data_IF_621028361403
#
_entry.id   IF_621028361403
#
_cell.length_a   1.000
_cell.length_b   1.000
_cell.length_c   1.000
_cell.angle_alpha   90.00
_cell.angle_beta   90.00
_cell.angle_gamma   90.00
#
_symmetry.space_group_name_H-M   'P 1'
#
loop_
_entity.id
_entity.type
_entity.pdbx_description
1 polymer ?
#
# COMPACT_ATOMS: atom_id res chain seq x y z
N UNK A 1 45.60 2.54 55.08
CA UNK A 1 45.44 1.47 54.30
C UNK A 1 43.62 0.96 54.41
N UNK A 2 43.02 0.94 53.32
CA UNK A 2 42.03 0.51 53.05
C UNK A 2 40.60 0.37 53.49
N UNK A 3 39.51 1.10 52.46
CA UNK A 3 38.28 0.91 53.17
C UNK A 3 37.75 -0.10 52.29
N UNK A 4 36.54 -1.10 52.26
CA UNK A 4 35.25 -1.63 51.88
C UNK A 4 34.14 -2.12 52.75
N UNK A 5 33.07 -1.12 52.44
CA UNK A 5 31.66 -1.75 52.45
C UNK A 5 31.83 -2.13 50.94
N UNK A 6 31.27 -3.73 51.20
CA UNK A 6 30.52 -4.23 50.08
C UNK A 6 29.06 -3.84 49.48
N UNK A 7 28.82 -2.97 48.64
CA UNK A 7 27.31 -2.52 48.00
C UNK A 7 27.11 -3.50 47.08
N UNK A 8 25.97 -4.13 47.17
CA UNK A 8 25.63 -5.36 46.28
C UNK A 8 25.23 -4.20 44.91
N UNK A 9 25.57 -4.09 43.79
CA UNK A 9 25.30 -3.61 42.69
C UNK A 9 23.73 -4.67 42.22
N UNK A 10 22.52 -3.64 42.04
CA UNK A 10 21.27 -4.76 41.28
C UNK A 10 21.61 -3.89 39.77
N UNK A 11 22.10 -4.79 39.24
CA UNK A 11 22.08 -4.63 37.29
C UNK A 11 20.02 -4.54 37.11
N UNK A 12 19.60 -3.80 37.19
CA UNK A 12 18.45 -3.69 36.46
C UNK A 12 18.76 -3.82 34.63
N UNK A 13 19.08 -4.74 33.90
CA UNK A 13 18.87 -4.96 33.12
C UNK A 13 17.29 -4.16 31.91
N UNK A 14 17.49 -3.25 31.16
CA UNK A 14 16.51 -2.39 30.71
C UNK A 14 16.55 -2.90 29.08
N UNK A 15 15.89 -4.24 29.24
CA UNK A 15 15.61 -4.48 28.11
C UNK A 15 14.80 -3.33 26.81
N UNK A 16 15.90 -2.60 26.10
CA UNK A 16 15.73 -1.94 25.12
C UNK A 16 14.82 -2.98 24.18
N UNK A 17 13.67 -2.83 24.12
CA UNK A 17 12.69 -3.47 23.01
C UNK A 17 13.21 -2.39 21.33
N UNK A 18 14.18 -3.05 20.62
CA UNK A 18 14.16 -2.25 19.34
C UNK A 18 12.80 -2.24 18.69
N UNK A 19 11.81 -1.61 18.97
CA UNK A 19 10.44 -1.39 17.92
C UNK A 19 11.42 -0.63 16.91
N UNK A 20 11.60 -1.53 15.63
CA UNK A 20 11.67 -0.77 14.32
C UNK A 20 10.77 0.03 13.75
N UNK A 21 10.62 1.28 14.25
CA UNK A 21 9.77 1.79 13.41
C UNK A 21 9.82 1.74 12.24
N UNK A 22 8.89 1.29 11.03
CA UNK A 22 9.23 1.15 9.98
C UNK A 22 8.90 2.38 9.24
N UNK A 23 9.54 3.24 9.64
CA UNK A 23 9.29 4.45 9.10
C UNK A 23 8.30 4.39 7.99
N UNK A 24 6.99 5.40 8.05
CA UNK A 24 6.06 4.87 7.03
C UNK A 24 6.37 5.98 6.02
N UNK A 25 5.79 5.40 4.47
CA UNK A 25 6.76 6.73 3.60
C UNK A 25 6.09 7.78 3.79
N UNK A 26 6.59 8.95 3.68
CA UNK A 26 6.19 10.15 3.94
C UNK A 26 5.75 10.97 2.76
N UNK A 27 5.07 10.33 2.20
CA UNK A 27 4.41 10.54 0.53
C UNK A 27 3.05 10.03 0.21
N UNK A 28 3.06 10.01 -0.88
CA UNK A 28 1.10 10.27 -1.42
C UNK A 28 0.89 8.45 -1.03
N UNK A 29 1.77 7.69 -0.49
CA UNK A 29 0.97 5.82 -0.46
C UNK A 29 -0.02 6.01 1.10
N UNK A 30 -1.09 4.84 0.65
CA UNK A 30 -1.97 4.50 1.64
C UNK A 30 -1.44 3.92 3.10
N UNK A 31 -1.91 5.18 4.03
CA UNK A 31 -1.13 4.70 5.45
C UNK A 31 -1.25 3.04 5.61
N UNK A 32 -0.34 2.29 6.20
CA UNK A 32 -0.27 1.22 6.53
C UNK A 32 -0.20 0.27 5.78
N UNK A 33 -0.14 0.50 4.46
CA UNK A 33 0.04 -0.93 3.27
C UNK A 33 0.85 -1.21 3.07
N UNK A 34 0.69 -2.51 3.72
CA UNK A 34 1.49 -3.76 3.36
C UNK A 34 2.53 -4.47 2.01
N UNK A 35 1.83 -4.04 1.14
CA UNK A 35 2.05 -4.18 -0.43
C UNK A 35 3.59 -3.30 -0.55
N UNK A 36 3.76 -2.20 -0.01
CA UNK A 36 5.02 -1.68 0.24
C UNK A 36 5.58 -1.85 1.28
N UNK A 37 7.40 -2.41 1.02
CA UNK A 37 8.41 -2.57 2.33
C UNK A 37 9.63 -2.22 1.76
N UNK A 38 10.39 -1.67 2.76
CA UNK A 38 12.04 -1.49 2.74
C UNK A 38 12.45 -2.38 3.24
N UNK A 39 12.98 -3.38 2.04
CA UNK A 39 14.28 -4.57 2.33
C UNK A 39 15.43 -4.01 1.86
N UNK A 40 16.17 -4.45 3.00
CA UNK A 40 17.56 -3.70 3.25
C UNK A 40 18.02 -2.10 2.33
N UNK A 41 17.28 -1.33 2.53
CA UNK A 41 17.33 0.16 1.95
C UNK A 41 16.40 0.02 0.39
N UNK A 42 16.19 -1.02 -0.33
CA UNK A 42 15.70 -1.01 -1.31
C UNK A 42 13.82 -1.22 -1.27
N UNK A 43 13.04 -0.18 -1.75
CA UNK A 43 11.64 -0.38 -1.84
C UNK A 43 11.04 -1.80 -3.05
N UNK A 44 10.67 -2.93 -2.05
CA UNK A 44 9.85 -4.14 -2.50
C UNK A 44 8.60 -3.43 -2.50
N UNK A 45 7.68 -4.00 -3.32
CA UNK A 45 6.47 -3.33 -4.21
C UNK A 45 5.80 -4.78 -4.20
N UNK A 46 4.87 -5.25 -3.45
CA UNK A 46 3.82 -6.65 -3.98
C UNK A 46 2.75 -6.27 -4.93
N UNK A 47 2.22 -6.48 -6.03
CA UNK A 47 1.39 -6.50 -7.15
C UNK A 47 -0.17 -7.16 -6.59
N UNK A 48 -1.44 -6.50 -6.79
CA UNK A 48 -2.52 -7.13 -6.38
C UNK A 48 -2.12 -8.34 -7.89
N UNK A 49 -3.02 -9.60 -7.37
CA UNK A 49 -2.80 -10.87 -8.22
C UNK A 49 -3.51 -10.27 -9.07
N UNK A 50 -3.56 -11.04 -10.14
CA UNK A 50 -4.51 -10.74 -11.39
C UNK A 50 -5.45 -12.15 -11.42
N UNK A 51 -6.70 -12.26 -11.69
CA UNK A 51 -7.51 -13.32 -12.11
C UNK A 51 -7.21 -14.07 -13.31
N UNK A 52 -7.33 -15.23 -12.68
CA UNK A 52 -7.13 -16.49 -14.24
C UNK A 52 -7.42 -15.83 -15.31
N UNK A 53 -8.75 -15.16 -15.22
CA UNK A 53 -9.45 -14.52 -16.68
C UNK A 53 -8.34 -13.33 -17.13
N UNK A 54 -7.96 -12.49 -16.40
CA UNK A 54 -7.44 -11.44 -16.80
C UNK A 54 -5.78 -11.65 -17.03
N UNK A 55 -5.06 -13.02 -16.26
CA UNK A 55 -4.40 -13.15 -16.93
C UNK A 55 -4.03 -14.02 -18.36
N UNK A 56 -5.14 -15.05 -18.42
CA UNK A 56 -5.27 -15.52 -19.93
C UNK A 56 -5.13 -14.20 -21.12
N UNK A 57 -6.24 -13.50 -20.61
CA UNK A 57 -6.04 -12.12 -21.75
C UNK A 57 -5.28 -11.56 -21.95
N UNK A 58 -4.19 -10.91 -21.12
CA UNK A 58 -2.94 -10.24 -21.35
C UNK A 58 -2.29 -11.13 -21.72
N UNK A 59 -2.22 -12.78 -21.69
CA UNK A 59 -1.16 -13.68 -22.31
C UNK A 59 -1.19 -13.79 -23.43
N UNK A 60 -3.14 -13.80 -24.13
CA UNK A 60 -3.21 -13.90 -25.32
C UNK A 60 -3.19 -12.09 -26.12
N UNK A 61 -2.38 -11.18 -26.00
CA UNK A 61 -2.24 -10.01 -26.52
C UNK A 61 -3.09 -8.98 -26.01
N UNK A 62 -4.07 -9.15 -25.10
CA UNK A 62 -4.79 -8.39 -24.95
C UNK A 62 -4.45 -7.42 -23.98
N UNK A 63 -5.06 -5.93 -24.28
CA UNK A 63 -4.49 -4.74 -23.75
C UNK A 63 -5.63 -3.86 -22.78
N UNK A 64 -5.54 -3.97 -21.46
CA UNK A 64 -6.40 -3.49 -20.61
C UNK A 64 -5.89 -1.88 -20.79
N UNK A 65 -7.32 -1.04 -21.18
CA UNK A 65 -6.90 0.23 -21.48
C UNK A 65 -6.97 1.20 -20.29
N UNK A 66 -6.26 2.48 -20.47
CA UNK A 66 -5.50 3.49 -19.33
C UNK A 66 -7.10 3.99 -18.75
N UNK A 67 -6.84 4.14 -17.94
CA UNK A 67 -8.26 5.00 -17.03
C UNK A 67 -9.15 6.30 -18.48
N UNK A 68 -9.72 6.71 -18.15
CA UNK A 68 -10.51 8.31 -18.84
C UNK A 68 -9.92 9.29 -17.78
N UNK A 69 -9.69 10.26 -18.87
CA UNK A 69 -9.80 11.67 -18.20
C UNK A 69 -10.72 11.99 -17.26
N UNK A 70 -11.62 11.31 -16.85
CA UNK A 70 -12.56 11.97 -15.59
C UNK A 70 -13.30 10.34 -14.90
N UNK A 71 -12.86 9.52 -15.41
CA UNK A 71 -13.18 8.28 -14.68
C UNK A 71 -12.52 7.73 -13.28
N UNK A 72 -13.56 7.25 -12.61
CA UNK A 72 -12.88 6.87 -11.10
C UNK A 72 -11.31 6.00 -11.46
N UNK A 73 -10.78 6.23 -10.51
CA UNK A 73 -8.93 5.30 -11.14
C UNK A 73 -9.11 4.16 -9.51
N UNK A 74 -7.82 3.46 -9.73
CA UNK A 74 -7.79 2.94 -8.39
C UNK A 74 -6.17 2.47 -8.65
N UNK A 75 -6.09 3.57 -7.09
CA UNK A 75 -4.45 4.01 -6.73
C UNK A 75 -3.82 2.38 -6.11
N UNK A 76 -3.26 1.96 -6.92
CA UNK A 76 -2.22 1.05 -6.88
C UNK A 76 -0.26 1.25 -6.71
N UNK A 77 0.02 0.84 -5.61
CA UNK A 77 1.69 0.86 -6.09
C UNK A 77 1.72 0.06 -6.74
N UNK A 78 3.17 0.80 -7.53
CA UNK A 78 3.82 0.09 -8.47
C UNK A 78 5.00 -0.14 -7.86
N UNK A 79 6.17 -0.88 -8.71
CA UNK A 79 7.14 -0.93 -8.56
C UNK A 79 8.17 0.12 -8.51
N UNK A 80 7.94 1.30 -9.48
CA UNK A 80 8.36 2.89 -9.56
C UNK A 80 7.96 3.86 -8.80
N UNK A 81 6.51 3.57 -8.98
CA UNK A 81 5.89 4.94 -8.17
C UNK A 81 4.34 4.45 -8.21
N UNK A 82 3.57 5.27 -7.07
CA UNK A 82 1.49 4.97 -7.47
C UNK A 82 1.14 4.82 -8.56
N UNK A 83 0.31 4.38 -8.72
CA UNK A 83 -0.10 4.58 -10.31
C UNK A 83 -1.54 4.53 -9.94
N UNK A 84 -2.57 5.24 -11.24
CA UNK A 84 -3.92 5.27 -11.44
C UNK A 84 -4.08 4.29 -12.95
N UNK A 85 -5.31 3.27 -12.05
CA UNK A 85 -5.37 1.85 -12.75
C UNK A 85 -6.80 2.22 -13.39
N UNK A 86 -6.92 1.61 -14.07
CA UNK A 86 -8.72 1.82 -15.02
C UNK A 86 -9.61 0.45 -13.67
N UNK A 87 -8.62 -0.42 -13.70
CA UNK A 87 -8.83 -1.96 -12.93
C UNK A 87 -8.56 -2.13 -11.88
N UNK A 88 -8.79 -2.85 -10.97
CA UNK A 88 -8.28 -3.42 -9.35
C UNK A 88 -6.39 -4.06 -9.52
N UNK A 89 -6.42 -4.13 -10.90
CA UNK A 89 -5.20 -4.71 -11.17
C UNK A 89 -3.66 -3.43 -11.83
N UNK A 90 -2.70 -4.22 -11.61
CA UNK A 90 -1.28 -3.40 -12.00
C UNK A 90 -1.35 -4.11 -13.12
N UNK A 91 -1.02 -3.25 -14.46
CA UNK A 91 -0.95 -3.61 -15.85
C UNK A 91 -0.38 -2.15 -16.34
N UNK A 92 0.69 -2.63 -17.47
CA UNK A 92 1.44 -2.06 -18.07
C UNK A 92 0.62 -0.62 -18.84
N UNK A 93 -0.84 -1.54 -19.36
CA UNK A 93 -1.42 -0.63 -20.52
C UNK A 93 -2.45 0.07 -19.98
N UNK A 94 -3.00 -0.58 -18.56
CA UNK A 94 -3.90 -0.23 -17.79
C UNK A 94 -3.86 0.64 -16.95
N UNK A 95 -2.70 0.96 -16.49
CA UNK A 95 -1.99 2.48 -15.36
C UNK A 95 -1.52 3.21 -15.99
N UNK A 96 -1.84 4.41 -15.45
CA UNK A 96 -0.74 5.29 -15.77
C UNK A 96 0.10 5.92 -14.47
N UNK A 97 0.62 6.87 -14.11
CA UNK A 97 1.59 7.39 -13.10
C UNK A 97 0.43 8.26 -12.23
N UNK A 98 0.51 8.26 -11.13
CA UNK A 98 -0.81 8.90 -10.22
C UNK A 98 -0.74 10.83 -10.60
N UNK A 99 -1.57 11.27 -10.08
CA UNK A 99 -1.82 12.51 -10.54
C UNK A 99 -2.53 12.65 -8.73
N UNK A 100 -2.48 12.13 -7.88
CA UNK A 100 -2.25 12.72 -6.83
C UNK A 100 -2.11 13.61 -6.22
N UNK A 101 -2.70 14.61 -5.71
CA UNK A 101 -2.30 16.16 -5.46
C UNK A 101 -2.58 17.02 -6.48
N UNK A 102 -2.59 16.89 -7.88
CA UNK A 102 -2.65 16.98 -9.15
C UNK A 102 -3.86 17.53 -9.92
N UNK A 103 -4.94 16.42 -9.52
CA UNK A 103 -6.12 16.38 -10.04
C UNK A 103 -6.77 16.22 -9.25
N UNK A 104 -8.23 16.76 -8.72
CA UNK A 104 -9.28 16.22 -8.13
C UNK A 104 -10.37 14.99 -8.90
N UNK A 105 -10.37 14.12 -8.31
CA UNK A 105 -10.61 12.60 -9.09
C UNK A 105 -10.96 11.80 -8.20
N UNK A 106 -12.21 11.02 -8.51
CA UNK A 106 -12.56 9.93 -7.48
C UNK A 106 -11.52 9.00 -7.43
N UNK A 107 -11.00 8.49 -6.55
CA UNK A 107 -9.94 7.33 -6.11
C UNK A 107 -9.88 5.81 -4.92
N UNK A 108 -10.35 5.23 -5.56
CA UNK A 108 -10.37 3.81 -4.24
C UNK A 108 -8.60 2.72 -4.65
N UNK A 109 -8.61 2.95 -3.38
CA UNK A 109 -7.11 2.43 -3.27
C UNK A 109 -6.92 0.88 -2.97
N UNK A 110 -6.45 -0.25 -3.52
CA UNK A 110 -6.34 -1.05 -3.67
C UNK A 110 -4.51 -0.80 -2.80
N UNK A 111 -5.16 -1.86 -1.55
CA UNK A 111 -3.96 -2.31 -0.55
C UNK A 111 -3.58 -3.87 -0.07
N UNK A 112 -2.47 -3.94 0.58
CA UNK A 112 -2.30 -5.04 1.51
C UNK A 112 -2.71 -4.38 3.18
N UNK A 113 -3.49 -5.24 3.58
CA UNK A 113 -3.83 -5.01 5.52
C UNK A 113 -3.78 -6.18 6.07
N UNK A 114 -2.99 -6.46 6.57
CA UNK A 114 -3.18 -7.75 7.58
C UNK A 114 -3.35 -9.02 6.68
N UNK A 115 -2.19 -8.87 5.76
CA UNK A 115 -2.11 -9.65 5.27
C UNK A 115 -2.68 -10.30 3.95
N UNK A 116 -3.80 -9.36 3.29
CA UNK A 116 -5.19 -9.58 2.54
C UNK A 116 -4.95 -8.50 1.57
N UNK A 117 -6.01 -8.51 0.72
CA UNK A 117 -5.88 -7.57 -0.27
C UNK A 117 -7.36 -6.82 0.01
N UNK A 118 -7.18 -5.64 0.10
CA UNK A 118 -8.45 -4.83 0.13
C UNK A 118 -8.54 -3.43 -0.81
N UNK A 119 -10.09 -3.32 -1.23
CA UNK A 119 -10.05 -1.73 -1.79
C UNK A 119 -10.92 -0.91 -1.09
N UNK A 120 -10.09 0.13 -0.45
CA UNK A 120 -10.25 1.14 -0.17
C UNK A 120 -10.67 2.70 -0.19
N UNK A 121 -12.08 3.08 0.10
CA UNK A 121 -12.92 4.28 -0.57
C UNK A 121 -11.96 5.86 -0.31
N UNK A 122 -10.95 5.75 0.36
CA UNK A 122 -10.06 6.57 0.81
C UNK A 122 -8.57 6.69 2.07
N UNK A 123 -7.79 7.16 1.85
CA UNK A 123 -6.75 7.16 2.50
C UNK A 123 -7.40 7.80 3.98
N UNK A 124 -8.18 8.28 4.26
CA UNK A 124 -8.67 8.56 6.00
C UNK A 124 -7.97 7.73 7.06
N UNK A 125 -8.06 8.09 8.16
CA UNK A 125 -7.96 7.11 9.25
C UNK A 125 -8.58 6.32 9.29
N UNK A 126 -9.91 6.24 9.09
CA UNK A 126 -10.46 4.81 9.05
C UNK A 126 -11.52 4.61 8.19
N UNK A 127 -10.86 4.37 6.94
CA UNK A 127 -11.36 4.43 5.87
C UNK A 127 -12.38 2.41 5.10
N UNK A 128 -13.35 3.22 5.04
CA UNK A 128 -14.15 1.66 4.40
C UNK A 128 -13.32 1.00 3.74
N UNK A 129 -13.26 0.05 3.98
CA UNK A 129 -12.61 -1.14 3.05
C UNK A 129 -13.24 -2.26 3.17
N UNK A 130 -13.23 -3.15 2.03
CA UNK A 130 -13.61 -4.22 1.36
C UNK A 130 -12.57 -4.94 0.67
N UNK A 131 -13.20 -6.68 1.55
CA UNK A 131 -11.95 -7.51 0.85
C UNK A 131 -11.95 -7.33 -0.69
N UNK A 132 -10.75 -7.79 -1.36
CA UNK A 132 -11.06 -7.98 -3.12
C UNK A 132 -11.16 -8.44 -3.70
N UNK A 133 -11.64 -9.64 -3.04
CA UNK A 133 -12.18 -10.64 -3.45
C UNK A 133 -13.49 -10.36 -3.61
N UNK A 134 -14.21 -9.57 -2.21
CA UNK A 134 -15.73 -9.36 -2.61
C UNK A 134 -16.36 -7.79 -3.59
N UNK A 135 -14.80 -8.02 -4.08
CA UNK A 135 -15.12 -6.39 -5.14
C UNK A 135 -14.74 -5.04 -4.64
N UNK A 136 -15.04 -3.98 -5.18
CA UNK A 136 -15.18 -2.97 -4.47
C UNK A 136 -15.68 -2.18 -3.76
N UNK A 137 -15.78 -1.27 -2.90
CA UNK A 137 -16.96 -0.87 -1.63
C UNK A 137 -18.07 -0.47 -2.41
N UNK A 138 -19.01 -0.63 -2.02
CA UNK A 138 -20.52 0.12 -2.59
C UNK A 138 -20.27 1.78 -2.26
N UNK A 139 -20.57 2.01 -2.89
CA UNK A 139 -20.00 3.56 -3.58
C UNK A 139 -19.06 4.50 -4.43
N UNK A 140 -18.68 5.84 -4.80
CA UNK A 140 -18.10 6.30 -5.31
C UNK A 140 -16.48 6.27 -4.43
N UNK A 141 -15.16 5.56 -5.30
CA UNK A 141 -14.03 6.61 -4.25
C UNK A 141 -14.15 8.27 -3.97
N UNK A 142 -13.62 8.42 -3.10
CA UNK A 142 -13.45 9.42 -2.53
C UNK A 142 -12.64 10.44 -3.84
N UNK A 143 -12.98 11.62 -4.01
CA UNK A 143 -12.35 12.64 -4.57
C UNK A 143 -11.28 12.95 -4.16
N UNK A 144 -10.12 13.13 -4.13
CA UNK A 144 -8.54 13.54 -3.53
C UNK A 144 -8.05 14.01 -4.43
#
# INVERSE_FOLDING_TARGET
MKLKPTQAAIVLLFAHACATAQAEPAGPAFPGNEAVRIVNGKRVVETPPLTAATQRYIKGGGKLPPPSASGEVFMIEGPASLMECRSVYLSETGCVPSTLGTTKRSRFWTVKINGAWSHCESRALSPKCEAAAAGVPGGMGTVE
#
